data_IF_803003489911
#
_entry.id   IF_803003489911
#
_cell.length_a   1.000
_cell.length_b   1.000
_cell.length_c   1.000
_cell.angle_alpha   90.00
_cell.angle_beta   90.00
_cell.angle_gamma   90.00
#
_symmetry.space_group_name_H-M   'P 1'
#
loop_
_entity.id
_entity.type
_entity.pdbx_description
1 polymer ?
#
# COMPACT_ATOMS: atom_id res chain seq x y z
N UNK A 1 9.20 -18.43 23.04
CA UNK A 1 7.60 -17.83 23.91
C UNK A 1 6.92 -18.46 22.98
N UNK A 2 5.42 -18.49 23.73
CA UNK A 2 4.60 -18.97 23.21
C UNK A 2 4.07 -18.04 21.49
N UNK A 3 3.88 -18.91 20.82
CA UNK A 3 3.21 -17.46 19.71
C UNK A 3 2.43 -16.81 20.10
N UNK A 4 2.82 -15.59 20.19
CA UNK A 4 1.26 -14.54 20.41
C UNK A 4 0.57 -14.55 18.95
N UNK A 5 -0.33 -14.54 19.30
CA UNK A 5 -1.33 -14.85 18.10
C UNK A 5 -1.90 -12.88 17.93
N UNK A 6 -1.96 -13.07 17.21
CA UNK A 6 -2.15 -11.75 16.53
C UNK A 6 -3.50 -11.60 15.51
N UNK A 7 -4.54 -10.93 15.73
CA UNK A 7 -5.06 -10.67 14.22
C UNK A 7 -5.47 -9.72 13.62
N UNK A 8 -4.90 -9.84 11.83
CA UNK A 8 -5.47 -8.60 11.36
C UNK A 8 -6.45 -8.90 10.03
N UNK A 9 -7.89 -7.75 10.11
CA UNK A 9 -8.49 -7.60 9.19
C UNK A 9 -8.90 -6.04 8.43
N UNK A 10 -9.63 -5.99 7.68
CA UNK A 10 -9.91 -4.74 6.87
C UNK A 10 -10.41 -3.95 8.41
N UNK A 11 -11.29 -4.53 9.21
CA UNK A 11 -11.84 -3.27 10.61
C UNK A 11 -11.05 -3.54 11.58
N UNK A 12 -9.89 -4.64 12.07
CA UNK A 12 -9.70 -4.57 13.15
C UNK A 12 -8.15 -5.46 13.17
N UNK A 13 -7.21 -4.94 14.29
CA UNK A 13 -5.72 -5.36 14.40
C UNK A 13 -5.92 -5.39 15.68
N UNK A 14 -5.71 -6.53 16.28
CA UNK A 14 -5.42 -7.56 17.42
C UNK A 14 -3.87 -7.87 18.09
N UNK A 15 -3.41 -7.83 19.24
CA UNK A 15 -2.03 -8.49 19.34
C UNK A 15 -0.77 -7.62 18.76
N UNK A 16 0.26 -8.52 18.75
CA UNK A 16 1.48 -7.66 18.33
C UNK A 16 1.87 -8.39 16.61
N UNK A 17 1.69 -8.04 16.13
CA UNK A 17 1.89 -8.11 14.90
C UNK A 17 3.24 -8.24 14.78
N UNK A 18 3.39 -9.52 14.00
CA UNK A 18 4.41 -10.19 12.66
C UNK A 18 4.60 -10.37 11.62
N UNK A 19 5.34 -8.86 11.12
CA UNK A 19 4.78 -8.86 9.05
C UNK A 19 5.29 -9.91 8.54
N UNK A 20 6.67 -10.76 9.44
CA UNK A 20 7.34 -11.51 8.18
C UNK A 20 6.12 -12.79 8.23
N UNK A 21 5.19 -13.18 9.28
CA UNK A 21 3.93 -13.51 9.63
C UNK A 21 3.05 -13.31 8.72
N UNK A 22 2.88 -12.02 8.38
CA UNK A 22 1.53 -11.14 8.10
C UNK A 22 1.79 -11.95 6.61
N UNK A 23 2.90 -11.07 5.74
CA UNK A 23 3.31 -11.65 4.42
C UNK A 23 3.28 -13.38 3.79
N UNK A 24 3.17 -14.05 4.66
CA UNK A 24 2.88 -15.22 4.50
C UNK A 24 1.62 -15.52 4.31
N UNK A 25 1.06 -14.98 5.48
CA UNK A 25 -0.75 -15.53 5.71
C UNK A 25 -1.28 -14.95 4.67
N UNK A 26 -1.27 -13.53 4.17
CA UNK A 26 -1.90 -13.15 3.04
C UNK A 26 -1.44 -13.40 1.28
N UNK A 27 0.03 -14.35 1.51
CA UNK A 27 0.53 -14.60 0.24
C UNK A 27 0.71 -13.32 -0.45
N UNK A 28 1.65 -12.21 -0.09
CA UNK A 28 2.43 -11.16 -0.44
C UNK A 28 3.81 -11.49 -0.39
N UNK A 29 4.37 -10.57 -1.28
CA UNK A 29 5.90 -10.56 -1.09
C UNK A 29 6.55 -9.08 -0.67
N UNK A 30 7.41 -9.77 -0.04
CA UNK A 30 8.37 -8.35 0.48
C UNK A 30 9.34 -7.57 -0.41
N UNK A 31 9.35 -6.29 -0.03
CA UNK A 31 9.94 -5.21 -0.99
C UNK A 31 11.33 -5.51 -0.60
N UNK A 32 11.90 -6.50 -1.39
CA UNK A 32 13.71 -7.06 -0.70
C UNK A 32 14.47 -5.54 -1.34
N UNK A 33 15.60 -5.14 -1.61
CA UNK A 33 16.48 -4.44 -1.73
C UNK A 33 17.08 -4.31 -3.02
N UNK A 34 16.58 -5.29 -3.55
CA UNK A 34 16.82 -5.21 -5.22
C UNK A 34 15.58 -4.43 -5.92
N UNK A 35 14.62 -4.84 -5.71
CA UNK A 35 13.37 -4.46 -5.58
C UNK A 35 12.95 -3.05 -5.89
N UNK A 36 13.43 -2.52 -4.31
CA UNK A 36 13.54 -1.57 -3.95
C UNK A 36 14.47 0.00 -4.70
N UNK A 37 15.56 -0.72 -4.46
CA UNK A 37 16.59 0.14 -6.03
C UNK A 37 15.85 0.18 -7.09
N UNK A 38 15.46 -0.90 -7.49
CA UNK A 38 14.70 -0.91 -9.02
C UNK A 38 13.78 0.31 -9.20
N UNK A 39 13.34 0.14 -8.20
CA UNK A 39 11.71 0.96 -8.11
C UNK A 39 11.78 2.65 -7.96
N UNK A 40 13.28 2.44 -6.76
CA UNK A 40 13.61 4.64 -6.67
C UNK A 40 14.44 4.81 -8.24
N UNK A 41 15.04 4.01 -8.57
CA UNK A 41 15.45 4.23 -9.92
C UNK A 41 14.96 4.68 -11.19
N UNK A 42 13.85 4.02 -11.34
CA UNK A 42 12.54 4.54 -12.24
C UNK A 42 11.61 5.54 -11.41
N UNK A 43 10.90 5.60 -10.71
CA UNK A 43 10.85 6.98 -9.29
C UNK A 43 11.66 7.73 -10.00
N UNK A 44 12.95 7.98 -9.97
CA UNK A 44 14.18 9.05 -10.17
C UNK A 44 13.99 9.81 -8.92
N UNK A 45 13.98 9.22 -7.44
CA UNK A 45 13.87 9.45 -6.13
C UNK A 45 13.85 8.62 -5.00
N UNK A 46 14.11 8.85 -4.12
CA UNK A 46 13.91 7.76 -3.04
C UNK A 46 12.63 8.59 -2.07
N UNK A 47 11.83 7.53 -1.28
CA UNK A 47 10.75 7.95 -0.35
C UNK A 47 11.65 7.20 0.90
N UNK A 48 10.92 8.08 1.70
CA UNK A 48 11.33 7.57 3.80
C UNK A 48 10.89 6.17 3.67
N UNK A 49 9.44 6.10 3.35
CA UNK A 49 8.14 5.22 3.74
C UNK A 49 9.17 3.67 3.14
N UNK A 50 9.41 3.64 1.65
CA UNK A 50 10.07 2.79 1.51
C UNK A 50 11.40 2.37 1.70
N UNK A 51 12.46 3.44 1.96
CA UNK A 51 13.62 3.05 2.18
C UNK A 51 13.68 2.86 3.79
N UNK A 52 12.81 3.17 4.82
CA UNK A 52 12.57 2.26 5.73
C UNK A 52 11.67 1.04 6.46
N UNK A 53 11.57 0.54 5.52
CA UNK A 53 10.78 -0.81 5.53
C UNK A 53 9.12 -0.22 6.14
N UNK A 54 8.75 0.81 5.98
CA UNK A 54 7.70 0.75 6.21
C UNK A 54 6.26 0.02 5.69
N UNK A 55 6.29 0.46 4.05
CA UNK A 55 6.06 -0.13 3.06
C UNK A 55 6.59 -1.12 2.66
N UNK A 56 6.42 -2.60 3.18
CA UNK A 56 7.69 -3.48 3.45
C UNK A 56 7.17 -4.77 2.28
N UNK A 57 5.71 -4.69 1.96
CA UNK A 57 5.12 -5.91 1.07
C UNK A 57 4.69 -5.07 -0.11
N UNK A 58 4.08 -6.32 -1.22
CA UNK A 58 3.59 -5.96 -2.05
C UNK A 58 2.94 -7.17 -2.70
N UNK A 59 2.05 -6.56 -4.23
CA UNK A 59 1.42 -7.43 -4.80
C UNK A 59 2.12 -6.51 -6.13
N UNK A 60 2.59 -7.54 -7.60
CA UNK A 60 2.30 -7.23 -8.54
C UNK A 60 3.27 -6.13 -9.22
N UNK A 61 4.13 -5.89 -7.79
CA UNK A 61 4.95 -4.23 -8.73
C UNK A 61 6.14 -4.41 -9.40
N UNK A 62 6.97 -5.67 -9.06
CA UNK A 62 7.59 -5.71 -10.48
C UNK A 62 6.83 -5.88 -11.82
N UNK A 63 5.79 -6.65 -11.75
CA UNK A 63 5.47 -5.78 -13.21
C UNK A 63 5.16 -4.55 -13.79
N UNK A 64 4.25 -4.21 -12.58
CA UNK A 64 3.35 -2.51 -12.49
C UNK A 64 4.69 -1.53 -13.03
N UNK A 65 6.15 -1.93 -12.59
CA UNK A 65 7.83 -0.96 -12.96
C UNK A 65 7.71 -2.10 -14.09
N UNK A 66 7.74 -3.40 -14.66
CA UNK A 66 7.70 -3.43 -15.87
C UNK A 66 6.91 -2.56 -17.32
N UNK A 67 5.38 -2.79 -16.93
CA UNK A 67 4.74 -1.44 -17.54
C UNK A 67 4.84 -0.52 -17.64
N UNK A 68 5.20 0.17 -16.53
CA UNK A 68 6.03 1.96 -16.59
C UNK A 68 7.29 1.73 -17.54
N UNK A 69 8.08 1.07 -17.62
CA UNK A 69 9.15 0.79 -18.93
C UNK A 69 8.56 0.97 -20.29
N UNK A 70 7.83 -0.31 -20.59
CA UNK A 70 7.02 -0.02 -21.91
C UNK A 70 6.31 0.82 -22.18
N UNK A 71 5.70 1.44 -21.39
CA UNK A 71 5.50 3.29 -21.98
C UNK A 71 3.96 3.17 -22.13
N UNK A 72 3.32 1.58 -21.37
CA UNK A 72 2.06 0.87 -21.64
C UNK A 72 1.23 1.68 -20.39
N UNK A 73 1.68 2.55 -19.54
CA UNK A 73 1.28 3.32 -18.47
C UNK A 73 0.62 2.61 -17.63
N UNK A 74 0.25 3.45 -16.15
CA UNK A 74 -0.35 2.61 -15.12
C UNK A 74 -1.48 4.03 -14.36
N UNK A 75 -1.93 3.36 -13.64
CA UNK A 75 -2.94 4.82 -12.69
C UNK A 75 -2.37 4.24 -11.52
N UNK A 76 -2.88 4.70 -9.95
CA UNK A 76 -3.22 5.00 -8.52
C UNK A 76 -4.49 4.52 -8.27
N UNK A 77 -4.80 3.98 -7.23
CA UNK A 77 -5.87 3.53 -7.11
C UNK A 77 -5.56 3.35 -5.17
N UNK A 78 -6.49 4.83 -4.61
CA UNK A 78 -6.34 4.40 -2.96
C UNK A 78 -7.75 4.53 -2.20
N UNK A 79 -8.39 4.66 -1.25
CA UNK A 79 -9.12 4.95 -0.75
C UNK A 79 -9.30 5.05 1.08
N UNK A 80 -10.71 5.94 0.99
CA UNK A 80 -10.51 6.19 3.10
C UNK A 80 -12.17 5.78 3.48
N UNK A 81 -12.32 4.95 4.02
CA UNK A 81 -13.59 5.00 4.98
C UNK A 81 -13.85 5.88 5.90
N UNK A 82 -14.71 7.06 5.36
CA UNK A 82 -15.07 8.12 7.07
C UNK A 82 -15.93 7.55 7.37
N UNK A 83 -14.90 6.55 8.93
CA UNK A 83 -15.88 6.55 9.99
C UNK A 83 -15.45 7.57 11.15
N UNK A 84 -15.05 8.50 10.65
CA UNK A 84 -14.61 9.67 11.97
C UNK A 84 -13.66 10.69 11.76
N UNK A 85 -13.29 11.12 12.20
CA UNK A 85 -11.70 12.32 12.19
C UNK A 85 -10.91 11.38 11.74
N UNK A 86 -9.62 12.22 10.83
CA UNK A 86 -9.04 11.78 10.58
C UNK A 86 -7.47 11.84 11.31
N UNK A 87 -7.02 10.56 11.72
CA UNK A 87 -5.67 10.53 12.86
C UNK A 87 -4.64 10.43 11.54
N UNK A 88 -2.81 10.50 12.06
CA UNK A 88 -1.91 10.56 11.69
C UNK A 88 -1.79 9.37 10.61
N UNK A 89 -2.37 8.27 11.56
CA UNK A 89 -2.68 6.72 10.61
C UNK A 89 -3.01 6.47 9.38
N UNK A 90 -4.66 7.33 8.98
CA UNK A 90 -4.79 7.64 7.81
C UNK A 90 -4.06 8.69 6.83
N UNK A 91 -3.04 9.41 7.03
CA UNK A 91 -2.82 10.39 6.37
C UNK A 91 -1.34 9.72 5.43
N UNK A 92 -0.96 8.69 5.78
CA UNK A 92 0.11 8.07 5.69
C UNK A 92 0.12 7.48 3.96
N UNK A 93 -0.49 7.11 3.80
CA UNK A 93 -1.30 6.40 2.63
C UNK A 93 -1.52 7.66 1.36
N UNK A 94 -1.59 8.46 2.01
CA UNK A 94 -2.26 9.79 1.25
C UNK A 94 -1.01 10.81 0.82
N UNK A 95 0.20 10.73 1.64
CA UNK A 95 1.28 11.14 1.41
C UNK A 95 2.27 10.34 0.20
N UNK A 96 2.16 9.25 0.51
CA UNK A 96 2.80 8.11 -0.08
C UNK A 96 2.51 7.97 -1.86
N UNK A 97 0.86 8.08 -1.72
CA UNK A 97 0.00 8.24 -3.02
C UNK A 97 0.58 9.97 -4.22
N UNK A 98 0.78 10.94 -2.84
CA UNK A 98 1.22 12.27 -3.90
C UNK A 98 2.65 11.83 -4.25
N UNK A 99 3.42 11.15 -3.00
CA UNK A 99 4.84 10.90 -4.10
C UNK A 99 5.04 10.11 -5.11
N UNK A 100 3.98 9.14 -5.12
CA UNK A 100 4.27 8.64 -6.08
C UNK A 100 3.72 8.79 -7.29
N UNK A 101 2.52 9.41 -7.00
CA UNK A 101 1.52 10.67 -8.47
C UNK A 101 3.30 11.59 -8.58
N UNK A 102 3.65 12.27 -8.29
CA UNK A 102 4.61 13.45 -8.11
C UNK A 102 5.60 12.58 -9.18
N UNK A 103 6.19 11.60 -8.64
CA UNK A 103 7.29 11.20 -9.62
C UNK A 103 7.02 10.14 -10.87
N UNK A 104 5.51 9.33 -11.00
CA UNK A 104 5.07 8.64 -12.09
C UNK A 104 4.69 9.42 -13.13
N UNK A 105 3.95 10.52 -12.44
CA UNK A 105 3.12 11.49 -13.36
C UNK A 105 1.90 10.99 -14.04
N UNK A 106 1.02 9.95 -13.01
CA UNK A 106 0.14 9.10 -13.57
C UNK A 106 -1.26 9.66 -12.51
N UNK A 107 -2.32 9.03 -13.25
CA UNK A 107 -3.94 9.57 -12.80
C UNK A 107 -3.75 9.13 -11.26
N UNK A 108 -4.45 9.65 -10.52
CA UNK A 108 -4.87 8.72 -8.74
C UNK A 108 -6.18 9.06 -8.84
N UNK A 109 -6.74 8.05 -8.17
CA UNK A 109 -8.53 7.22 -8.40
C UNK A 109 -8.86 7.57 -6.79
N UNK A 110 -9.47 8.30 -5.91
CA UNK A 110 -9.54 8.44 -4.74
C UNK A 110 -10.66 7.91 -4.53
N UNK A 111 -11.15 6.69 -3.69
CA UNK A 111 -12.50 6.59 -3.66
C UNK A 111 -12.62 6.94 -1.72
N UNK A 112 -13.98 7.79 -2.06
CA UNK A 112 -14.74 7.80 -0.56
C UNK A 112 -15.16 6.59 0.06
N UNK A 113 -15.49 5.75 0.85
CA UNK A 113 -16.04 5.08 1.27
C UNK A 113 -17.47 5.35 2.05
N UNK A 114 -18.41 6.03 1.29
CA UNK A 114 -19.46 6.40 2.06
C UNK A 114 -20.38 5.53 2.29
N UNK A 115 -20.67 4.66 1.97
CA UNK A 115 -21.50 3.52 1.94
C UNK A 115 -21.34 2.47 2.82
N UNK A 116 -21.80 2.50 4.15
CA UNK A 116 -22.29 1.60 4.74
C UNK A 116 -23.42 0.95 3.80
N UNK A 117 -23.55 -0.50 3.48
CA UNK A 117 -24.99 -0.74 3.08
C UNK A 117 -26.31 -0.46 3.51
N UNK A 118 -26.82 0.26 3.20
CA UNK A 118 -28.25 0.71 2.97
C UNK A 118 -28.46 -0.29 1.78
N UNK A 119 -29.10 -1.60 1.70
CA UNK A 119 -28.89 -2.10 0.78
C UNK A 119 -29.12 -1.92 -0.77
N UNK A 120 -28.37 -2.34 -1.25
CA UNK A 120 -28.36 -2.77 -2.67
C UNK A 120 -28.61 -4.05 -2.83
N UNK A 121 -29.48 -4.96 -2.87
CA UNK A 121 -29.89 -6.05 -3.50
C UNK A 121 -29.17 -5.67 -4.84
N UNK A 122 -28.86 -6.62 -5.46
CA UNK A 122 -28.46 -7.32 -6.66
C UNK A 122 -28.76 -8.52 -6.76
#
# INVERSE_FOLDING_TARGET
MPDEEFDVTPFDVEGQVDYDRLIDKFGTEEIDDELKQRFFDLAGGENLYVKRDFIYSHRGLEEALHEYEEEDGFFFYTGIGPSGKMHIGHIISFYFTKWLQDMFDVNVYIQLLTTRSTGIEM
#
